data_IF_822284947223
#
_entry.id   IF_822284947223
#
_cell.length_a   1.000
_cell.length_b   1.000
_cell.length_c   1.000
_cell.angle_alpha   90.00
_cell.angle_beta   90.00
_cell.angle_gamma   90.00
#
_symmetry.space_group_name_H-M   'P 1'
#
loop_
_entity.id
_entity.type
_entity.pdbx_description
1 polymer ?
#
# COMPACT_ATOMS: atom_id res chain seq x y z
N UNK A 1 -11.85 7.26 1.60
CA UNK A 1 -11.19 6.75 2.55
C UNK A 1 -10.88 7.68 3.60
N UNK A 2 -11.28 8.07 4.70
CA UNK A 2 -11.38 8.61 5.53
C UNK A 2 -9.59 9.00 6.19
N UNK A 3 -9.42 10.41 6.46
CA UNK A 3 -7.72 10.49 6.51
C UNK A 3 -7.12 9.81 7.96
N UNK A 4 -8.00 9.21 8.60
CA UNK A 4 -7.78 8.59 9.62
C UNK A 4 -6.82 7.34 9.41
N UNK A 5 -6.86 6.33 8.14
CA UNK A 5 -6.45 5.38 7.61
C UNK A 5 -5.12 5.47 7.31
N UNK A 6 -4.55 6.96 7.14
CA UNK A 6 -3.28 7.22 7.02
C UNK A 6 -2.76 7.99 8.21
N UNK A 7 -2.84 8.02 9.07
CA UNK A 7 -2.41 8.49 10.50
C UNK A 7 -2.56 7.54 11.35
N UNK A 8 -2.49 6.16 11.09
CA UNK A 8 -1.56 5.05 11.47
C UNK A 8 -0.21 5.25 11.72
N UNK A 9 0.13 4.91 12.92
CA UNK A 9 1.36 4.72 13.37
C UNK A 9 2.07 3.04 12.63
N UNK A 10 1.16 2.51 12.17
CA UNK A 10 2.08 1.36 11.50
C UNK A 10 1.78 1.28 9.95
N UNK A 11 2.28 1.09 8.89
CA UNK A 11 2.08 1.10 7.22
C UNK A 11 1.42 0.29 7.03
N UNK A 12 -0.02 0.81 5.88
CA UNK A 12 -0.92 0.23 5.35
C UNK A 12 -0.33 -0.20 4.41
N UNK A 13 -1.11 -1.40 4.28
CA UNK A 13 -0.80 -2.78 2.86
C UNK A 13 -1.52 -2.29 1.71
N UNK A 14 -0.96 -1.96 0.44
CA UNK A 14 -1.90 -1.66 -0.52
C UNK A 14 -1.56 -2.30 -1.77
N UNK A 15 -2.85 -2.66 -3.05
CA UNK A 15 -2.58 -2.98 -3.89
C UNK A 15 -2.80 -1.36 -4.99
N UNK A 16 -1.86 -1.85 -5.78
CA UNK A 16 -1.48 -0.53 -6.97
C UNK A 16 -1.93 -0.86 -8.52
N UNK A 17 -2.82 -0.01 -9.06
CA UNK A 17 -3.42 -0.50 -10.44
C UNK A 17 -3.67 0.95 -10.98
N UNK A 18 -3.14 1.59 -12.00
CA UNK A 18 -3.42 2.77 -12.72
C UNK A 18 -4.99 2.87 -13.41
N UNK A 19 -4.94 3.44 -14.01
CA UNK A 19 -6.11 3.74 -14.73
C UNK A 19 -6.03 2.84 -16.27
N UNK A 20 -4.93 2.84 -16.43
CA UNK A 20 -4.91 1.51 -17.92
C UNK A 20 -4.96 0.06 -17.58
N UNK A 21 -5.17 -0.26 -16.50
CA UNK A 21 -4.86 -1.66 -15.72
C UNK A 21 -3.84 -1.92 -15.81
N UNK A 22 -3.08 -1.48 -15.42
CA UNK A 22 -1.46 -1.86 -15.24
C UNK A 22 -1.35 -1.88 -13.52
N UNK A 23 -0.69 -3.10 -12.74
CA UNK A 23 -0.44 -3.01 -11.92
C UNK A 23 0.94 -3.36 -11.60
N UNK A 24 1.73 -2.91 -10.77
CA UNK A 24 2.80 -2.29 -9.63
C UNK A 24 3.35 -4.02 -9.68
N UNK A 25 4.70 -4.53 -10.35
CA UNK A 25 5.26 -5.69 -10.14
C UNK A 25 6.97 -5.41 -10.24
N UNK A 26 8.09 -5.95 -9.48
CA UNK A 26 9.18 -6.30 -9.31
C UNK A 26 9.82 -7.36 -9.78
N UNK A 27 10.58 -7.11 -11.10
CA UNK A 27 11.39 -7.93 -11.56
C UNK A 27 13.17 -7.55 -11.71
N UNK A 28 13.77 -8.60 -11.49
CA UNK A 28 15.19 -8.02 -11.53
C UNK A 28 15.76 -6.79 -10.70
N UNK A 29 14.66 -6.53 -9.81
CA UNK A 29 14.97 -5.17 -8.70
C UNK A 29 14.48 -4.06 -9.10
N UNK A 30 13.54 -3.95 -10.16
CA UNK A 30 13.20 -2.90 -10.73
C UNK A 30 11.92 -2.71 -11.30
N UNK A 31 10.69 -1.96 -10.19
CA UNK A 31 9.38 -1.46 -10.47
C UNK A 31 8.94 -1.44 -11.59
N UNK A 32 8.28 -2.02 -12.06
CA UNK A 32 7.38 -2.00 -13.47
C UNK A 32 6.03 -2.45 -13.38
N UNK A 33 5.42 -1.07 -14.17
CA UNK A 33 4.17 -1.31 -14.27
C UNK A 33 4.07 -2.11 -15.57
N UNK A 34 2.94 -2.79 -15.43
CA UNK A 34 2.52 -4.37 -16.57
C UNK A 34 1.10 -4.30 -16.29
N UNK A 35 0.20 -4.83 -17.90
CA UNK A 35 -0.93 -5.15 -17.63
C UNK A 35 -1.56 -6.06 -16.69
N UNK A 36 -2.33 -6.43 -16.17
CA UNK A 36 -2.59 -7.37 -15.14
C UNK A 36 -3.13 -8.69 -16.28
N UNK A 37 -2.90 -9.79 -15.54
CA UNK A 37 -3.05 -10.65 -16.02
C UNK A 37 -3.16 -11.87 -14.65
N UNK A 38 -4.22 -13.19 -15.13
CA UNK A 38 -4.90 -13.87 -13.95
C UNK A 38 -3.59 -14.54 -13.29
N UNK A 39 -2.38 -14.68 -13.74
CA UNK A 39 -1.70 -15.45 -12.69
C UNK A 39 -0.53 -14.58 -12.72
N UNK A 40 -0.55 -13.15 -12.53
CA UNK A 40 0.69 -12.18 -12.30
C UNK A 40 0.06 -11.76 -10.66
N UNK A 41 1.26 -12.05 -9.70
CA UNK A 41 1.21 -11.23 -8.44
C UNK A 41 1.56 -9.85 -8.37
N UNK A 42 1.24 -8.97 -8.07
CA UNK A 42 1.31 -7.60 -7.97
C UNK A 42 2.21 -7.59 -6.74
N UNK A 43 3.09 -6.75 -6.78
CA UNK A 43 3.69 -6.08 -5.28
C UNK A 43 2.50 -5.86 -4.53
N UNK A 44 3.25 -5.55 -2.89
CA UNK A 44 2.31 -5.37 -2.03
C UNK A 44 2.93 -3.91 -1.64
N UNK A 45 2.59 -2.79 -1.91
CA UNK A 45 3.13 -1.17 -1.37
C UNK A 45 2.31 -0.82 -0.07
N UNK A 46 3.63 -1.03 0.96
CA UNK A 46 3.54 -0.12 2.02
C UNK A 46 3.90 1.20 1.65
N UNK A 47 2.74 2.05 2.85
CA UNK A 47 2.80 3.26 2.98
C UNK A 47 2.67 3.88 4.21
N UNK A 48 2.99 5.06 4.73
CA UNK A 48 2.64 5.65 6.09
C UNK A 48 3.05 6.74 6.22
N UNK A 49 2.06 7.75 6.70
CA UNK A 49 2.64 9.11 7.17
C UNK A 49 3.53 9.68 7.54
N UNK A 50 4.61 10.88 7.30
CA UNK A 50 5.04 11.51 7.81
C UNK A 50 5.12 11.85 8.98
N UNK A 51 5.79 12.23 10.28
CA UNK A 51 5.63 12.38 11.56
C UNK A 51 5.89 14.21 11.54
N UNK A 52 6.71 14.54 10.50
CA UNK A 52 7.27 16.23 11.19
C UNK A 52 7.15 16.96 9.61
N UNK A 53 5.82 17.32 9.66
CA UNK A 53 5.88 18.02 7.96
C UNK A 53 5.91 19.46 8.44
N UNK A 54 6.33 19.82 9.77
CA UNK A 54 6.22 21.67 9.40
C UNK A 54 7.26 22.04 9.11
N UNK A 55 8.03 21.38 8.45
CA UNK A 55 9.50 22.08 7.31
C UNK A 55 8.63 21.76 5.68
N UNK A 56 7.86 20.88 5.67
CA UNK A 56 7.67 20.46 4.08
C UNK A 56 6.56 21.52 3.54
N UNK A 57 6.48 21.64 2.25
CA UNK A 57 5.04 22.93 1.73
C UNK A 57 3.98 21.96 1.94
N UNK A 58 3.02 22.92 2.35
CA UNK A 58 1.52 23.02 2.50
C UNK A 58 1.32 22.98 0.97
N UNK A 59 -0.27 22.45 1.28
CA UNK A 59 -1.47 21.85 0.64
C UNK A 59 -1.05 21.21 -1.05
N UNK A 60 0.31 20.44 -0.89
CA UNK A 60 0.68 19.64 -2.03
C UNK A 60 0.16 18.09 -1.64
N UNK A 61 -0.81 17.69 -0.59
CA UNK A 61 -1.47 16.36 -0.09
C UNK A 61 -0.45 16.16 1.20
N UNK A 62 -0.66 14.94 1.60
CA UNK A 62 -0.08 14.07 2.52
C UNK A 62 1.08 13.69 2.16
N UNK A 63 2.29 13.98 3.53
CA UNK A 63 3.60 13.56 2.95
C UNK A 63 3.95 12.10 3.63
N UNK A 64 4.09 11.48 2.38
CA UNK A 64 3.82 9.75 3.06
C UNK A 64 5.56 9.51 2.51
N UNK A 65 5.74 7.87 3.30
CA UNK A 65 7.08 7.15 3.00
C UNK A 65 6.19 6.15 2.35
N UNK A 66 6.83 5.39 1.06
CA UNK A 66 6.41 4.87 0.23
C UNK A 66 7.74 3.56 -0.03
N UNK A 67 7.17 2.02 0.09
CA UNK A 67 7.57 1.16 -0.52
C UNK A 67 7.33 0.03 -0.51
N UNK A 68 7.79 -1.15 -1.21
CA UNK A 68 7.25 -2.84 -0.99
C UNK A 68 8.03 -3.27 -0.20
N UNK A 69 6.63 -3.99 0.21
CA UNK A 69 6.94 -5.44 1.22
C UNK A 69 7.93 -6.33 1.36
N UNK A 70 8.00 -6.86 0.46
CA UNK A 70 8.54 -8.39 -0.04
C UNK A 70 9.23 -8.19 -1.05
N UNK A 71 10.37 -8.21 -1.60
CA UNK A 71 11.28 -7.77 -0.27
C UNK A 71 11.20 -6.41 0.26
N UNK A 72 11.75 -5.88 1.18
CA UNK A 72 11.03 -4.76 2.11
C UNK A 72 12.37 -3.55 1.33
N UNK A 73 12.18 -2.73 0.58
CA UNK A 73 12.87 -1.58 0.01
C UNK A 73 11.60 -0.64 -0.54
N UNK A 74 11.87 0.93 -0.21
CA UNK A 74 11.41 2.26 0.15
C UNK A 74 11.81 2.64 -1.48
N UNK A 75 10.90 3.57 -2.12
CA UNK A 75 10.97 4.11 -2.94
C UNK A 75 12.10 5.55 -2.72
N UNK A 76 12.72 6.13 -3.69
CA UNK A 76 13.53 7.23 -3.39
C UNK A 76 14.02 7.53 -4.81
N UNK A 77 13.97 9.03 -4.47
CA UNK A 77 14.51 10.07 -5.42
C UNK A 77 15.57 10.27 -5.20
N UNK A 78 16.44 10.02 -6.94
CA UNK A 78 17.89 11.11 -6.37
C UNK A 78 17.96 11.93 -7.87
N UNK A 79 19.01 12.05 -8.09
CA UNK A 79 19.78 12.67 -9.47
C UNK A 79 21.02 11.85 -9.65
N UNK A 80 20.82 11.49 -11.40
CA UNK A 80 22.10 11.25 -11.76
C UNK A 80 22.07 11.83 -13.01
N UNK A 81 23.44 12.58 -13.40
CA UNK A 81 23.44 13.09 -14.31
C UNK A 81 22.68 14.12 -14.35
N UNK A 82 22.58 14.93 -13.56
CA UNK A 82 21.69 15.93 -13.42
C UNK A 82 20.27 16.12 -13.52
N UNK A 83 19.53 14.92 -13.76
CA UNK A 83 18.11 14.45 -14.10
C UNK A 83 17.58 13.69 -12.60
N UNK A 84 16.37 13.77 -12.00
CA UNK A 84 15.98 13.24 -11.27
C UNK A 84 15.31 11.76 -12.09
N UNK A 85 15.53 10.57 -10.66
CA UNK A 85 15.60 9.74 -11.13
C UNK A 85 14.50 8.76 -10.20
N UNK A 86 13.55 7.79 -10.40
CA UNK A 86 12.99 6.92 -9.40
C UNK A 86 14.07 5.70 -8.80
N UNK A 87 14.47 5.45 -7.95
CA UNK A 87 14.81 4.11 -7.46
C UNK A 87 14.43 3.84 -6.20
N UNK A 88 14.81 2.00 -6.07
CA UNK A 88 14.28 1.12 -5.00
C UNK A 88 15.66 1.42 -4.12
N UNK A 89 15.55 1.44 -2.68
CA UNK A 89 16.85 1.06 -1.61
C UNK A 89 16.33 0.36 -0.68
N UNK A 90 16.91 -0.49 -0.32
CA UNK A 90 16.91 -1.56 1.11
C UNK A 90 16.94 -0.55 2.15
N UNK A 91 15.79 -0.69 2.71
CA UNK A 91 15.38 0.62 3.68
C UNK A 91 14.20 0.11 4.26
N UNK A 92 14.17 -0.31 5.41
CA UNK A 92 13.07 -0.36 6.26
C UNK A 92 12.41 1.06 6.44
N UNK A 93 10.81 1.03 6.00
CA UNK A 93 9.74 2.12 6.23
C UNK A 93 9.59 2.82 7.45
N UNK A 94 9.84 1.89 8.34
CA UNK A 94 9.42 1.82 10.02
C UNK A 94 10.68 2.83 10.22
N UNK A 95 12.07 2.77 10.19
CA UNK A 95 13.27 3.69 10.40
C UNK A 95 12.95 5.07 9.77
N UNK A 96 12.07 5.24 8.22
CA UNK A 96 12.09 6.63 8.19
C UNK A 96 11.44 7.31 8.82
N UNK A 97 10.00 6.42 9.18
CA UNK A 97 9.19 6.99 10.05
C UNK A 97 9.34 7.38 11.38
N UNK A 98 10.78 6.69 11.51
CA UNK A 98 11.30 7.40 13.60
C UNK A 98 11.99 8.12 13.34
N UNK A 99 12.63 8.48 11.79
CA UNK A 99 13.41 9.75 11.95
C UNK A 99 12.37 11.13 12.44
N UNK A 100 13.48 11.91 13.44
CA UNK A 100 13.57 12.89 13.82
C UNK A 100 13.20 14.33 13.01
N UNK A 101 13.39 14.16 11.83
CA UNK A 101 13.77 15.04 10.95
C UNK A 101 12.74 14.21 9.36
N UNK A 102 12.21 14.79 8.28
CA UNK A 102 11.42 14.41 7.55
C UNK A 102 13.34 14.11 6.35
N UNK A 103 12.88 13.09 5.91
CA UNK A 103 14.08 12.12 5.03
C UNK A 103 13.35 12.50 3.33
N UNK A 104 13.46 13.73 3.13
CA UNK A 104 13.12 14.49 1.54
C UNK A 104 12.93 13.62 0.49
N UNK A 105 14.45 12.78 0.39
CA UNK A 105 14.42 12.27 -0.75
C UNK A 105 13.71 10.69 -0.87
N UNK A 106 13.10 10.38 0.31
CA UNK A 106 11.96 8.98 0.40
C UNK A 106 10.58 9.48 0.46
N UNK A 107 10.47 10.74 0.27
CA UNK A 107 9.40 11.15 1.07
C UNK A 107 8.64 11.53 -0.59
N UNK A 108 6.92 11.49 -0.87
CA UNK A 108 6.04 12.03 -1.54
C UNK A 108 4.81 12.34 -0.81
N UNK A 109 4.75 13.53 -1.87
CA UNK A 109 3.03 13.96 -1.62
C UNK A 109 2.08 13.22 -2.21
N UNK A 110 1.58 12.64 -1.61
CA UNK A 110 0.09 12.02 -1.66
C UNK A 110 -0.77 12.63 -1.93
N UNK A 111 -1.57 12.75 -3.12
CA UNK A 111 -3.07 13.53 -3.41
C UNK A 111 -4.18 12.71 -3.79
N UNK A 112 -5.18 12.65 -3.41
CA UNK A 112 -6.11 12.25 -3.78
C UNK A 112 -7.67 12.76 -4.56
N UNK A 113 -7.58 12.73 -5.82
CA UNK A 113 -8.52 13.41 -6.80
C UNK A 113 -9.59 12.13 -7.29
N UNK A 114 -10.74 12.01 -6.15
CA UNK A 114 -11.76 11.55 -6.39
C UNK A 114 -11.61 9.81 -6.20
N UNK A 115 -10.81 9.11 -7.15
CA UNK A 115 -10.91 7.20 -6.95
C UNK A 115 -9.06 7.41 -7.29
N UNK A 116 -8.54 8.14 -7.86
CA UNK A 116 -7.10 7.96 -8.20
C UNK A 116 -6.42 9.02 -6.83
N UNK A 117 -5.13 8.57 -6.93
CA UNK A 117 -4.19 9.20 -6.28
C UNK A 117 -2.73 9.65 -7.39
N UNK A 118 -2.31 10.34 -7.10
CA UNK A 118 -0.91 11.14 -7.57
C UNK A 118 -0.03 11.01 -6.36
N UNK A 119 1.47 10.80 -6.93
CA UNK A 119 2.95 10.93 -5.53
C UNK A 119 3.58 11.95 -6.40
N UNK A 120 3.67 12.81 -5.82
CA UNK A 120 4.58 13.66 -5.82
C UNK A 120 5.98 14.08 -4.99
N UNK A 121 6.97 13.86 -5.68
CA UNK A 121 8.39 14.03 -5.29
C UNK A 121 8.36 14.88 -4.13
N UNK A 122 8.87 14.91 -3.16
CA UNK A 122 8.98 16.03 -2.01
C UNK A 122 10.53 16.79 -2.66
N UNK A 123 11.77 15.82 -2.76
CA UNK A 123 12.61 16.67 -3.16
C UNK A 123 13.01 16.84 -4.38
N UNK A 124 11.91 16.67 -5.32
CA UNK A 124 11.86 17.01 -6.70
C UNK A 124 10.15 17.58 -6.98
N UNK A 125 10.09 19.07 -6.33
CA UNK A 125 8.61 19.57 -6.67
C UNK A 125 8.76 20.15 -8.04
N UNK A 126 7.36 19.42 -8.88
CA UNK A 126 6.74 19.12 -9.81
C UNK A 126 7.01 17.38 -10.16
N UNK A 127 7.38 16.54 -9.99
CA UNK A 127 7.74 15.63 -10.37
C UNK A 127 7.47 14.40 -9.57
N UNK A 128 6.29 13.66 -10.73
CA UNK A 128 5.35 12.89 -10.46
C UNK A 128 5.57 11.18 -10.84
N UNK A 129 5.59 10.14 -9.60
CA UNK A 129 5.46 8.59 -10.06
C UNK A 129 5.09 8.70 -11.12
N UNK A 130 5.24 7.90 -12.26
CA UNK A 130 4.25 7.64 -13.43
C UNK A 130 4.49 6.11 -14.19
N UNK A 131 3.67 5.66 -14.44
CA UNK A 131 3.80 4.79 -15.70
C UNK A 131 3.53 5.01 -17.12
N UNK A 132 4.37 4.14 -17.91
CA UNK A 132 4.02 4.72 -19.31
C UNK A 132 2.83 3.81 -19.80
N UNK A 133 2.23 4.62 -20.92
CA UNK A 133 0.37 4.16 -21.08
C UNK A 133 1.12 3.17 -21.80
N UNK A 134 1.52 2.23 -22.63
CA UNK A 134 1.53 1.00 -23.31
C UNK A 134 2.00 -0.22 -22.37
N UNK A 135 2.49 -0.03 -21.06
CA UNK A 135 2.87 -1.15 -19.90
C UNK A 135 4.29 -1.69 -20.63
N UNK A 136 4.79 -2.42 -19.34
CA UNK A 136 6.47 -3.18 -19.77
C UNK A 136 7.50 -2.37 -18.87
N UNK A 137 7.56 -0.92 -19.06
CA UNK A 137 8.01 -0.02 -18.66
C UNK A 137 8.61 -0.11 -16.96
N UNK A 138 9.54 0.53 -16.65
CA UNK A 138 10.21 0.63 -15.11
C UNK A 138 8.98 1.89 -14.89
N UNK A 139 8.90 2.13 -13.33
CA UNK A 139 8.29 3.18 -12.81
C UNK A 139 9.23 4.43 -13.20
N UNK A 140 9.09 5.39 -13.23
CA UNK A 140 9.66 6.99 -13.21
C UNK A 140 9.46 7.82 -12.36
N UNK A 141 10.00 8.89 -12.18
CA UNK A 141 9.12 10.40 -12.18
C UNK A 141 9.29 10.99 -12.95
N UNK A 142 8.27 12.09 -13.34
CA UNK A 142 8.23 12.88 -14.32
C UNK A 142 7.13 14.08 -14.56
N UNK A 143 7.76 15.06 -14.83
CA UNK A 143 6.67 16.43 -15.13
C UNK A 143 5.98 16.38 -16.27
N UNK A 144 6.39 15.67 -17.12
CA UNK A 144 5.13 14.92 -18.41
C UNK A 144 3.76 14.92 -17.92
N UNK A 145 2.77 14.96 -16.94
CA UNK A 145 1.79 14.60 -16.44
C UNK A 145 0.63 14.78 -17.72
N UNK A 146 -0.24 13.87 -18.33
CA UNK A 146 -1.63 13.74 -19.06
C UNK A 146 -0.95 13.18 -20.72
N UNK A 147 0.12 13.10 -20.88
CA UNK A 147 0.72 12.83 -22.21
C UNK A 147 1.30 10.92 -22.18
N UNK A 148 2.00 10.69 -23.13
CA UNK A 148 2.55 9.31 -23.10
C UNK A 148 2.68 8.50 -21.25
N UNK A 149 2.74 8.81 -20.24
CA UNK A 149 2.70 8.47 -18.64
C UNK A 149 1.75 9.01 -18.25
N UNK A 150 1.35 7.97 -17.53
CA UNK A 150 0.16 7.81 -16.37
C UNK A 150 0.60 8.43 -15.05
N UNK A 151 0.07 9.15 -14.22
CA UNK A 151 0.14 9.54 -12.51
C UNK A 151 -0.63 9.41 -11.67
N UNK A 152 -1.97 8.54 -12.47
CA UNK A 152 -3.19 8.62 -11.74
C UNK A 152 -3.00 7.01 -11.53
N UNK A 153 -3.29 7.08 -10.10
CA UNK A 153 -3.11 5.71 -9.57
C UNK A 153 -4.18 5.23 -8.36
N UNK A 154 -4.93 4.26 -8.92
CA UNK A 154 -6.38 3.31 -7.99
C UNK A 154 -5.24 2.60 -7.22
N UNK A 155 -6.14 2.32 -5.61
CA UNK A 155 -5.44 1.89 -4.72
C UNK A 155 -7.05 1.11 -4.25
N UNK A 156 -6.30 -0.13 -3.83
CA UNK A 156 -7.01 -1.20 -3.01
C UNK A 156 -6.34 -1.37 -2.03
N UNK A 157 -7.10 -1.26 -0.50
CA UNK A 157 -6.49 -1.83 0.70
C UNK A 157 -6.24 -2.64 0.72
N UNK A 158 -5.36 -3.87 0.78
CA UNK A 158 -5.36 -5.28 1.48
C UNK A 158 -5.75 -4.78 2.96
N UNK A 159 -7.11 -5.37 3.03
CA UNK A 159 -8.00 -5.12 4.33
C UNK A 159 -6.93 -6.06 5.68
N UNK A 160 -7.38 -5.81 6.71
CA UNK A 160 -6.12 -6.17 8.10
C UNK A 160 -7.10 -7.07 7.99
N UNK A 161 -7.72 -8.22 7.54
CA UNK A 161 -8.25 -9.16 7.63
C UNK A 161 -6.97 -10.59 7.65
N UNK A 162 -7.25 -11.04 8.55
CA UNK A 162 -6.12 -12.55 9.04
C UNK A 162 -4.36 -12.69 8.44
N UNK A 163 -3.61 -11.53 9.17
CA UNK A 163 -2.30 -12.14 10.02
C UNK A 163 -2.34 -11.82 11.32
N UNK A 164 -3.12 -12.04 12.05
CA UNK A 164 -2.64 -11.80 13.43
C UNK A 164 -3.49 -13.27 14.19
N UNK A 165 -2.74 -13.91 13.71
CA UNK A 165 -2.19 -15.04 14.60
C UNK A 165 -1.11 -16.10 14.30
N UNK A 166 0.01 -14.96 15.41
CA UNK A 166 1.27 -15.52 16.20
C UNK A 166 2.11 -14.30 16.87
N UNK A 167 0.92 -13.69 17.69
CA UNK A 167 1.78 -13.17 19.38
C UNK A 167 0.39 -12.81 19.34
N UNK A 168 0.28 -12.98 20.98
CA UNK A 168 -1.05 -12.83 21.52
C UNK A 168 -0.18 -11.25 22.35
N UNK A 169 -1.06 -10.24 22.22
CA UNK A 169 -1.36 -8.92 23.26
C UNK A 169 -1.56 -8.04 22.02
N UNK A 170 -3.01 -7.51 21.77
CA UNK A 170 -3.15 -6.57 21.15
C UNK A 170 -3.71 -6.05 22.41
N UNK A 171 -2.45 -4.68 22.27
CA UNK A 171 -3.38 -3.28 23.12
C UNK A 171 -3.96 -2.38 22.15
N UNK A 172 -5.62 -2.35 22.22
CA UNK A 172 -6.49 -1.02 22.44
C UNK A 172 -5.98 0.52 21.96
N UNK A 173 -5.85 1.08 21.49
CA UNK A 173 -5.32 2.57 21.30
C UNK A 173 -5.68 3.29 22.63
N UNK A 174 -6.74 2.79 22.83
CA UNK A 174 -7.43 3.40 24.48
C UNK A 174 -6.63 2.52 25.76
N UNK A 175 -5.59 1.48 25.86
CA UNK A 175 -4.90 0.62 27.02
C UNK A 175 -6.04 -0.49 27.25
N UNK A 176 -6.96 -0.56 27.06
CA UNK A 176 -8.08 -1.14 27.70
C UNK A 176 -7.80 -2.82 27.16
N UNK A 177 -7.78 -3.73 27.69
CA UNK A 177 -7.80 -5.52 27.63
C UNK A 177 -9.75 -5.77 27.26
N UNK A 178 -9.45 -5.92 26.44
CA UNK A 178 -11.22 -6.98 26.08
C UNK A 178 -10.66 -8.21 26.15
N UNK A 179 -11.65 -9.20 26.72
CA UNK A 179 -11.18 -10.59 26.76
C UNK A 179 -12.40 -10.79 25.57
N UNK A 180 -12.46 -11.74 24.40
CA UNK A 180 -13.57 -12.09 23.81
C UNK A 180 -14.20 -13.30 24.41
N UNK A 181 -15.70 -13.23 24.76
CA UNK A 181 -16.55 -14.54 24.76
C UNK A 181 -16.95 -14.72 24.33
N UNK A 182 -16.72 -15.71 23.19
CA UNK A 182 -17.50 -16.29 22.01
C UNK A 182 -18.11 -17.32 22.75
N UNK A 183 -19.81 -16.79 22.07
CA UNK A 183 -20.84 -18.03 22.43
C UNK A 183 -20.68 -18.63 21.35
N UNK A 184 -20.73 -20.29 21.46
CA UNK A 184 -21.13 -20.73 20.07
C UNK A 184 -22.74 -20.95 20.40
N UNK A 185 -23.11 -20.51 19.11
CA UNK A 185 -24.35 -20.87 18.53
C UNK A 185 -24.52 -22.37 17.86
N UNK A 186 -25.69 -22.87 18.68
CA UNK A 186 -25.62 -24.33 18.59
C UNK A 186 -26.57 -24.98 17.30
N UNK A 187 -26.16 -25.59 16.55
CA UNK A 187 -26.70 -26.91 15.52
C UNK A 187 -26.58 -26.09 14.14
N UNK A 188 -26.20 -26.79 13.82
CA UNK A 188 -26.57 -27.95 12.83
C UNK A 188 -25.74 -29.07 11.92
N UNK A 189 -26.28 -30.35 12.31
CA UNK A 189 -25.55 -31.53 11.89
C UNK A 189 -24.14 -31.95 11.31
N UNK A 190 -23.60 -32.35 11.97
CA UNK A 190 -22.16 -33.52 11.45
C UNK A 190 -23.60 -34.40 10.89
N UNK A 191 -23.28 -35.08 10.24
CA UNK A 191 -23.14 -36.68 9.37
C UNK A 191 -22.39 -37.04 8.31
N UNK A 192 -21.22 -38.38 8.79
CA UNK A 192 -19.98 -38.72 8.18
C UNK A 192 -19.28 -38.24 7.48
N UNK A 193 -18.07 -38.49 7.54
CA UNK A 193 -17.02 -38.68 6.63
C UNK A 193 -16.25 -40.11 5.96
N UNK A 194 -15.81 -40.32 4.89
CA UNK A 194 -15.47 -41.32 4.68
C UNK A 194 -13.74 -40.77 4.55
N UNK A 195 -12.69 -41.26 4.48
CA UNK A 195 -11.60 -41.41 4.84
C UNK A 195 -10.69 -41.47 3.46
N UNK A 196 -9.54 -40.18 3.26
CA UNK A 196 -8.86 -40.10 2.21
C UNK A 196 -9.08 -38.84 1.50
N UNK A 197 -7.72 -38.49 0.94
CA UNK A 197 -7.72 -37.27 0.27
C UNK A 197 -7.90 -35.79 0.77
N UNK A 198 -6.82 -35.25 1.33
CA UNK A 198 -7.42 -33.85 1.85
C UNK A 198 -6.72 -32.83 0.74
N UNK A 199 -8.05 -32.27 0.30
CA UNK A 199 -8.29 -31.18 -0.18
C UNK A 199 -9.59 -30.79 -0.26
N UNK A 200 -10.21 -30.04 0.27
CA UNK A 200 -11.45 -28.81 -0.15
C UNK A 200 -11.19 -27.56 0.34
N UNK A 201 -11.24 -26.72 -0.22
CA UNK A 201 -12.32 -25.58 -0.12
C UNK A 201 -12.36 -24.52 0.78
N UNK A 202 -12.27 -23.69 1.22
CA UNK A 202 -12.39 -22.51 2.23
C UNK A 202 -13.07 -21.70 1.82
N UNK A 203 -14.53 -22.00 2.08
CA UNK A 203 -16.08 -21.45 2.10
C UNK A 203 -15.75 -19.92 2.30
N UNK A 204 -15.94 -18.97 1.60
CA UNK A 204 -15.88 -17.50 1.52
C UNK A 204 -17.05 -17.29 3.03
N UNK A 205 -17.19 -16.85 3.91
CA UNK A 205 -17.70 -15.99 4.70
C UNK A 205 -18.28 -14.30 4.42
N UNK A 206 -19.17 -14.27 3.25
CA UNK A 206 -19.72 -12.76 3.18
C UNK A 206 -20.41 -12.23 4.50
N UNK A 207 -19.94 -10.96 4.87
CA UNK A 207 -20.65 -10.69 6.15
C UNK A 207 -22.23 -10.53 5.54
N UNK A 208 -23.16 -10.50 6.36
CA UNK A 208 -24.66 -9.73 5.96
C UNK A 208 -24.90 -8.50 6.77
N UNK A 209 -25.54 -7.62 5.64
CA UNK A 209 -25.67 -6.57 5.92
C UNK A 209 -25.71 -5.89 7.20
N UNK A 210 -25.71 -4.46 7.25
CA UNK A 210 -26.07 -4.01 8.74
C UNK A 210 -27.63 -3.53 8.32
N UNK A 211 -28.07 -4.17 9.91
CA UNK A 211 -29.01 -2.73 10.26
C UNK A 211 -28.61 -1.73 11.53
N UNK A 212 -29.28 -1.09 10.96
CA UNK A 212 -29.43 0.43 11.94
C UNK A 212 -30.36 0.65 13.29
N UNK A 213 -30.15 0.34 13.89
CA UNK A 213 -31.14 1.33 14.77
C UNK A 213 -30.77 2.96 14.59
#
# INVERSE_FOLDING_TARGET
MNDKVLSSPYPVLWQIQDVNHQVWVLQGGILKAVPRKDHLVPVTVTLISCQHTETLEKDRGNPIYLGVKEPELCLFCTEVQGQPMLQLKEQNIMELYRQPQPVKPFLFYHDRSGRTSTFESVAFPGWFIASCSDGGCPLIITQDVGKAYTTDFGFTVLSYGMFTALNQDILDPDGKKRTWKFHKRKNQKESSALPGHGLCLSEAIYPAGLNEE
#
